data_IF_504487701318
#
_entry.id   IF_504487701318
#
_cell.length_a   1.000
_cell.length_b   1.000
_cell.length_c   1.000
_cell.angle_alpha   90.00
_cell.angle_beta   90.00
_cell.angle_gamma   90.00
#
_symmetry.space_group_name_H-M   'P 1'
#
loop_
_entity.id
_entity.type
_entity.pdbx_description
1 polymer ?
#
# COMPACT_ATOMS: atom_id res chain seq x y z
N UNK A 1 -23.19 18.26 -27.21
CA UNK A 1 -22.59 17.33 -25.98
C UNK A 1 -21.82 17.52 -25.10
N UNK A 2 -21.90 17.59 -23.80
CA UNK A 2 -20.63 17.96 -22.65
C UNK A 2 -20.11 16.65 -22.70
N UNK A 3 -19.29 16.34 -22.33
CA UNK A 3 -18.16 14.97 -22.40
C UNK A 3 -17.79 15.23 -20.63
N UNK A 4 -18.24 14.81 -19.57
CA UNK A 4 -17.81 14.44 -18.71
C UNK A 4 -16.54 13.32 -18.12
N UNK A 5 -15.54 14.03 -17.54
CA UNK A 5 -14.03 12.86 -17.98
C UNK A 5 -13.88 13.11 -15.92
N UNK A 6 -14.21 11.84 -15.72
CA UNK A 6 -14.27 11.33 -14.22
C UNK A 6 -12.46 10.88 -14.06
N UNK A 7 -11.78 11.52 -13.22
CA UNK A 7 -10.75 10.88 -12.67
C UNK A 7 -10.66 10.10 -10.96
N UNK A 8 -10.21 9.07 -11.57
CA UNK A 8 -10.29 7.76 -10.60
C UNK A 8 -8.90 8.15 -9.84
N UNK A 9 -9.12 8.45 -8.42
CA UNK A 9 -7.84 7.87 -8.10
C UNK A 9 -7.84 6.59 -7.29
N UNK A 10 -6.59 6.34 -6.68
CA UNK A 10 -6.73 5.34 -5.41
C UNK A 10 -7.17 6.03 -4.12
N UNK A 11 -8.23 4.63 -3.65
CA UNK A 11 -8.80 5.46 -2.04
C UNK A 11 -7.40 5.38 -1.14
N UNK A 12 -7.69 5.97 0.10
CA UNK A 12 -6.32 5.54 1.00
C UNK A 12 -6.08 3.93 1.44
N UNK A 13 -6.99 3.36 1.34
CA UNK A 13 -6.86 1.72 1.97
C UNK A 13 -6.80 1.07 0.49
N UNK A 14 -5.80 0.42 -0.37
CA UNK A 14 -5.94 -0.47 -1.18
C UNK A 14 -5.34 -1.60 -1.39
N UNK A 15 -5.92 -2.07 -2.18
CA UNK A 15 -5.71 -3.96 -2.51
C UNK A 15 -4.25 -4.29 -2.87
N UNK A 16 -3.47 -5.04 -2.16
CA UNK A 16 -2.29 -5.24 -3.03
C UNK A 16 -1.41 -4.69 -4.92
N UNK A 17 -2.71 -5.17 -5.37
CA UNK A 17 -2.72 -5.21 -6.99
C UNK A 17 -2.86 -3.27 -6.90
N UNK A 18 -3.51 -2.73 -6.49
CA UNK A 18 -3.42 -1.31 -6.52
C UNK A 18 -2.45 -0.88 -5.84
N UNK A 19 -2.11 -0.78 -4.80
CA UNK A 19 -1.08 -0.60 -3.81
C UNK A 19 0.78 -0.72 -5.08
N UNK A 20 0.77 -1.79 -5.76
CA UNK A 20 2.06 -2.26 -6.57
C UNK A 20 1.87 -1.12 -8.06
N UNK A 21 0.47 -1.44 -8.39
CA UNK A 21 0.17 -0.49 -9.50
C UNK A 21 0.33 0.98 -9.45
N UNK A 22 0.39 1.52 -7.81
CA UNK A 22 0.38 3.16 -7.39
C UNK A 22 1.91 3.26 -7.05
N UNK A 23 2.59 2.19 -6.75
CA UNK A 23 3.72 2.57 -6.39
C UNK A 23 5.28 2.34 -6.65
N UNK A 24 4.90 1.01 -7.79
CA UNK A 24 5.99 -0.04 -8.59
C UNK A 24 6.17 -0.78 -7.53
N UNK A 25 6.21 -1.36 -6.82
CA UNK A 25 6.80 -2.23 -5.42
C UNK A 25 6.51 -3.60 -5.93
N UNK A 26 7.26 -4.13 -5.79
CA UNK A 26 7.27 -6.06 -6.15
C UNK A 26 6.90 -6.35 -4.94
N UNK A 27 5.89 -7.88 -5.35
CA UNK A 27 5.28 -8.09 -4.18
C UNK A 27 6.35 -8.93 -2.99
N UNK A 28 7.34 -9.03 -3.59
CA UNK A 28 8.79 -9.68 -2.76
C UNK A 28 9.18 -8.65 -2.25
N UNK A 29 8.75 -6.85 -2.34
CA UNK A 29 8.87 -6.44 -1.53
C UNK A 29 8.20 -5.35 -0.32
N UNK A 30 6.73 -5.84 -0.59
CA UNK A 30 6.22 -5.91 0.08
C UNK A 30 5.70 -6.94 1.07
N UNK A 31 6.27 -8.14 0.94
CA UNK A 31 6.40 -8.71 1.82
C UNK A 31 7.51 -8.43 2.72
N UNK A 32 8.44 -8.16 2.18
CA UNK A 32 9.96 -7.94 3.13
C UNK A 32 9.46 -6.47 3.89
N UNK A 33 8.67 -5.74 3.67
CA UNK A 33 8.23 -4.42 4.03
C UNK A 33 7.40 -4.82 5.03
N UNK A 34 6.47 -5.61 4.87
CA UNK A 34 5.25 -6.40 6.34
C UNK A 34 5.83 -6.93 7.28
N UNK A 35 7.32 -7.91 6.86
CA UNK A 35 7.96 -8.38 7.91
C UNK A 35 8.97 -7.60 8.59
N UNK A 36 9.35 -6.37 8.31
CA UNK A 36 10.60 -5.45 8.96
C UNK A 36 10.40 -3.97 9.19
N UNK A 37 9.30 -3.66 8.35
CA UNK A 37 9.58 -1.80 8.99
C UNK A 37 8.39 -1.42 8.88
N UNK A 38 6.85 -2.43 8.21
CA UNK A 38 5.50 -1.39 8.03
C UNK A 38 4.64 -2.66 9.55
N UNK A 39 3.63 -1.81 9.97
CA UNK A 39 3.04 -2.11 11.40
C UNK A 39 1.52 -2.76 10.81
N UNK A 40 0.83 -3.64 11.47
CA UNK A 40 -0.49 -3.95 11.31
C UNK A 40 -0.93 -2.31 11.73
N UNK A 41 -2.14 -2.04 11.03
CA UNK A 41 -3.24 -0.56 11.75
C UNK A 41 -2.08 0.13 11.08
N UNK A 42 -1.07 -0.04 10.53
CA UNK A 42 -0.69 1.66 10.13
C UNK A 42 -0.66 1.34 8.94
N UNK A 43 0.29 0.44 8.35
CA UNK A 43 0.51 1.07 6.65
C UNK A 43 -0.54 -0.20 6.10
N UNK A 44 -0.53 -1.50 7.01
CA UNK A 44 -1.52 -2.41 6.44
C UNK A 44 -2.20 -2.97 7.35
N UNK A 45 -3.43 -3.97 7.17
CA UNK A 45 -4.47 -4.38 8.11
C UNK A 45 -4.98 -5.66 7.40
N UNK A 46 -5.83 -7.38 8.10
CA UNK A 46 -6.45 -7.29 7.85
C UNK A 46 -7.68 -7.22 7.64
N UNK A 47 -8.34 -7.39 6.51
CA UNK A 47 -9.98 -7.19 6.66
C UNK A 47 -10.57 -8.21 6.21
N UNK A 48 -11.86 -8.64 7.09
CA UNK A 48 -12.61 -9.59 7.45
C UNK A 48 -13.79 -8.84 7.67
N UNK A 49 -15.13 -9.74 7.11
CA UNK A 49 -16.49 -9.37 6.79
C UNK A 49 -16.79 -8.80 8.20
N UNK A 50 -16.59 -9.83 9.44
CA UNK A 50 -16.78 -10.24 10.45
C UNK A 50 -16.08 -9.34 11.25
N UNK A 51 -15.22 -8.15 11.31
CA UNK A 51 -14.64 -7.26 11.67
C UNK A 51 -12.95 -7.68 12.44
N UNK A 52 -13.41 -8.68 12.55
CA UNK A 52 -12.28 -9.45 13.45
C UNK A 52 -10.91 -10.27 12.60
N UNK A 53 -9.26 -9.72 12.59
CA UNK A 53 -8.44 -9.54 11.87
C UNK A 53 -7.99 -11.33 11.92
N UNK A 54 -8.38 -11.89 10.60
CA UNK A 54 -7.64 -13.50 10.12
C UNK A 54 -6.67 -13.43 9.33
N UNK A 55 -5.68 -14.38 9.56
CA UNK A 55 -4.76 -14.38 8.76
C UNK A 55 -4.95 -14.66 7.29
N UNK A 56 -6.19 -15.49 6.97
CA UNK A 56 -6.73 -15.64 5.65
C UNK A 56 -7.76 -14.37 5.54
N UNK A 57 -7.52 -13.64 6.46
CA UNK A 57 -8.13 -12.18 5.40
C UNK A 57 -7.74 -11.32 4.58
N UNK A 58 -8.63 -10.68 3.60
CA UNK A 58 -8.15 -9.69 2.64
C UNK A 58 -7.21 -8.96 3.30
N UNK A 59 -6.25 -8.26 2.59
CA UNK A 59 -4.75 -7.33 2.96
C UNK A 59 -4.86 -6.21 2.47
N UNK A 60 -5.27 -5.49 3.50
CA UNK A 60 -5.15 -3.78 3.39
C UNK A 60 -4.19 -3.12 3.27
N UNK A 61 -3.91 -2.14 2.33
CA UNK A 61 -2.58 -1.32 2.66
C UNK A 61 -3.20 0.14 2.48
N UNK A 62 -2.27 0.79 3.20
CA UNK A 62 -2.62 2.13 3.81
C UNK A 62 -1.72 3.18 2.93
N UNK A 63 -2.49 3.42 1.81
CA UNK A 63 -1.34 4.21 0.52
C UNK A 63 -0.23 5.04 0.99
N UNK A 64 -1.15 6.30 1.68
CA UNK A 64 -0.66 7.98 2.21
C UNK A 64 0.70 7.28 3.28
N UNK A 65 0.52 6.26 4.47
CA UNK A 65 1.57 6.17 4.99
C UNK A 65 2.53 5.46 4.37
N UNK A 66 2.45 4.44 3.73
CA UNK A 66 3.67 3.96 2.79
C UNK A 66 4.24 4.79 1.66
N UNK A 67 3.07 5.76 0.79
CA UNK A 67 4.21 6.91 0.37
C UNK A 67 4.82 7.70 1.46
N UNK A 68 4.51 7.87 2.60
CA UNK A 68 5.00 8.87 3.25
C UNK A 68 6.37 8.15 3.87
N UNK A 69 6.67 6.38 4.30
CA UNK A 69 7.57 5.98 4.30
C UNK A 69 8.39 5.26 3.03
N UNK A 70 7.79 5.63 1.87
CA UNK A 70 8.58 5.51 0.90
C UNK A 70 9.41 7.18 0.35
N UNK A 71 8.73 8.23 0.91
CA UNK A 71 9.28 9.38 1.19
C UNK A 71 10.72 9.48 2.00
N UNK A 72 10.50 9.29 3.13
CA UNK A 72 11.21 8.97 4.19
C UNK A 72 12.28 8.30 4.03
N UNK A 73 12.82 7.44 3.02
CA UNK A 73 14.14 6.10 2.70
C UNK A 73 15.16 7.40 1.91
N UNK A 74 16.38 6.94 2.46
CA UNK A 74 17.58 7.63 2.60
C UNK A 74 17.90 7.31 0.68
N UNK A 75 18.01 8.25 -0.48
CA UNK A 75 18.32 8.59 -1.49
C UNK A 75 20.32 7.20 -1.20
N UNK A 76 20.16 6.73 -2.10
CA UNK A 76 21.76 5.82 -2.20
C UNK A 76 22.79 7.25 -1.71
N UNK A 77 23.60 6.61 -1.21
CA UNK A 77 24.84 7.48 -1.23
C UNK A 77 25.56 7.79 -2.47
N UNK A 78 25.46 6.57 -3.14
CA UNK A 78 26.24 6.33 -4.64
C UNK A 78 25.25 6.69 -5.60
N UNK A 79 25.30 6.50 -6.84
CA UNK A 79 24.42 6.51 -7.76
C UNK A 79 24.74 5.01 -8.45
N UNK A 80 23.25 4.13 -8.38
CA UNK A 80 23.34 2.79 -8.31
C UNK A 80 23.35 1.91 -9.79
#
# INVERSE_FOLDING_TARGET
MQTIIYQIAPNDWVTDEVLMASTGLKPGTILRARKKAWFVGREYKHMTLDGKPKANGECLYHLPTINRWIRNMPDPDVDL
#
